data_IF_379717125066
#
_entry.id   IF_379717125066
#
_cell.length_a   1.000
_cell.length_b   1.000
_cell.length_c   1.000
_cell.angle_alpha   90.00
_cell.angle_beta   90.00
_cell.angle_gamma   90.00
#
_symmetry.space_group_name_H-M   'P 1'
#
loop_
_entity.id
_entity.type
_entity.pdbx_description
1 polymer ?
#
# COMPACT_ATOMS: atom_id res chain seq x y z
N UNK A 1 -5.81 21.74 25.43
CA UNK A 1 -4.77 21.18 26.77
C UNK A 1 -4.29 22.58 26.94
N UNK A 2 -4.05 22.99 27.91
CA UNK A 2 -3.53 23.97 28.72
C UNK A 2 -2.08 23.90 28.84
N UNK A 3 -1.43 25.19 28.95
CA UNK A 3 -0.06 25.31 29.10
C UNK A 3 0.16 26.47 30.18
N UNK A 4 0.96 26.42 31.24
CA UNK A 4 1.46 27.52 32.35
C UNK A 4 2.81 28.65 31.89
N UNK A 5 2.72 29.65 31.74
CA UNK A 5 3.80 30.38 31.58
C UNK A 5 3.85 31.32 33.25
N UNK A 6 4.76 32.34 33.39
CA UNK A 6 5.56 32.70 34.11
C UNK A 6 4.01 34.04 34.28
N UNK A 7 3.35 34.73 33.24
CA UNK A 7 2.01 35.38 33.53
C UNK A 7 1.02 34.57 33.39
N UNK A 8 0.39 33.58 33.49
CA UNK A 8 -0.24 32.64 33.71
C UNK A 8 -0.51 31.61 32.89
N UNK A 9 -1.89 30.80 32.66
CA UNK A 9 -2.34 29.64 32.25
C UNK A 9 -3.24 30.06 31.14
N UNK A 10 -3.02 29.47 29.76
CA UNK A 10 -2.73 29.28 28.63
C UNK A 10 -3.85 28.45 28.09
N UNK A 11 -4.49 28.40 26.81
CA UNK A 11 -5.26 27.29 26.40
C UNK A 11 -5.09 27.73 24.79
N UNK A 12 -4.70 27.17 23.71
CA UNK A 12 -4.11 27.06 22.21
C UNK A 12 -6.03 27.08 21.54
N UNK A 13 -5.98 28.24 21.03
CA UNK A 13 -7.33 28.55 20.54
C UNK A 13 -7.06 27.66 19.08
N UNK A 14 -5.91 27.50 18.51
CA UNK A 14 -5.43 26.93 17.07
C UNK A 14 -5.01 25.51 17.32
N UNK A 15 -4.90 24.78 16.56
CA UNK A 15 -4.12 23.40 16.51
C UNK A 15 -2.74 23.32 16.29
N UNK A 16 -1.49 23.10 16.67
CA UNK A 16 -0.48 23.22 17.03
C UNK A 16 0.45 21.71 16.53
N UNK A 17 1.35 21.83 16.41
CA UNK A 17 2.68 20.85 16.49
C UNK A 17 2.95 20.29 17.53
N UNK A 18 2.98 18.40 17.58
CA UNK A 18 3.04 17.79 18.72
C UNK A 18 1.78 17.47 18.98
N UNK A 19 0.90 17.49 19.17
CA UNK A 19 -0.41 16.98 19.75
C UNK A 19 -0.69 16.03 18.91
N UNK A 20 -1.57 14.76 19.84
CA UNK A 20 -1.08 13.51 19.15
C UNK A 20 -2.57 13.16 17.80
N UNK A 21 -3.60 14.38 17.60
CA UNK A 21 -4.71 14.25 17.28
C UNK A 21 -4.51 14.75 15.94
N UNK A 22 -3.42 15.85 15.97
CA UNK A 22 -3.56 17.36 15.05
C UNK A 22 -3.33 17.17 13.65
N UNK A 23 -2.18 15.48 13.27
CA UNK A 23 -2.35 15.15 11.93
C UNK A 23 -3.70 14.50 11.47
N UNK A 24 -4.24 13.45 12.00
CA UNK A 24 -5.81 12.94 11.66
C UNK A 24 -6.96 14.06 11.75
N UNK A 25 -6.93 15.43 12.60
CA UNK A 25 -7.93 16.44 12.63
C UNK A 25 -7.44 17.31 11.26
N UNK A 26 -6.25 17.27 10.49
CA UNK A 26 -5.92 18.15 9.56
C UNK A 26 -6.16 17.28 8.42
N UNK A 27 -6.22 16.44 8.36
CA UNK A 27 -6.43 15.11 7.01
C UNK A 27 -8.24 15.10 7.06
N UNK A 28 -8.78 15.25 8.26
CA UNK A 28 -10.31 15.01 7.71
C UNK A 28 -10.66 16.61 7.59
N UNK A 29 -10.20 17.35 7.52
CA UNK A 29 -10.38 19.04 7.46
C UNK A 29 -9.92 18.86 5.75
N UNK A 30 -8.92 18.46 5.48
CA UNK A 30 -8.37 18.13 3.61
C UNK A 30 -9.28 17.09 3.06
N UNK A 31 -9.73 16.22 3.60
CA UNK A 31 -10.49 15.35 3.15
C UNK A 31 -12.28 16.17 2.73
N UNK A 32 -12.77 16.52 3.40
CA UNK A 32 -14.22 17.34 3.60
C UNK A 32 -13.45 18.37 2.32
N UNK A 33 -12.57 19.13 2.73
CA UNK A 33 -12.81 20.43 1.49
C UNK A 33 -12.22 19.99 -0.05
N UNK A 34 -11.58 18.86 -0.21
CA UNK A 34 -11.82 18.45 -1.12
C UNK A 34 -12.56 16.69 -1.79
N UNK A 35 -13.56 16.74 -0.85
CA UNK A 35 -14.12 15.67 -1.24
C UNK A 35 -14.84 14.75 -2.56
N UNK A 36 -15.36 16.15 -3.17
CA UNK A 36 -16.00 16.12 -4.45
C UNK A 36 -14.73 15.53 -5.72
N UNK A 37 -13.60 16.28 -5.57
CA UNK A 37 -12.37 15.99 -6.47
C UNK A 37 -11.77 14.69 -5.75
N UNK A 38 -11.91 14.41 -4.76
CA UNK A 38 -11.14 12.98 -4.20
C UNK A 38 -11.97 12.05 -4.98
N UNK A 39 -13.47 11.95 -4.81
CA UNK A 39 -14.46 10.87 -5.01
C UNK A 39 -14.34 10.78 -6.83
N UNK A 40 -14.54 12.16 -7.40
CA UNK A 40 -13.79 12.13 -9.08
C UNK A 40 -12.54 11.02 -9.60
N UNK A 41 -11.68 11.15 -8.64
CA UNK A 41 -10.14 10.47 -8.95
C UNK A 41 -9.06 10.88 -9.10
N UNK A 42 -9.41 12.64 -9.43
CA UNK A 42 -8.45 13.60 -10.10
C UNK A 42 -7.62 14.01 -9.08
N UNK A 43 -7.75 13.94 -7.94
CA UNK A 43 -7.44 14.07 -6.75
C UNK A 43 -6.96 13.87 -5.79
N UNK A 44 -5.52 13.92 -4.70
CA UNK A 44 -5.52 12.81 -3.77
C UNK A 44 -5.25 13.83 -2.51
N UNK A 45 -4.93 14.02 -1.32
CA UNK A 45 -4.97 14.36 -0.23
C UNK A 45 -3.92 13.61 0.89
N UNK A 46 -2.75 14.15 1.43
CA UNK A 46 -2.18 13.27 2.23
C UNK A 46 -1.13 14.83 3.35
N UNK A 47 -2.25 14.74 4.44
CA UNK A 47 -1.65 16.27 5.08
C UNK A 47 -1.32 17.06 4.41
N UNK A 48 -0.55 17.61 4.31
CA UNK A 48 -0.08 19.14 3.84
C UNK A 48 0.03 18.49 2.40
N UNK A 49 0.29 17.14 1.76
CA UNK A 49 0.67 17.21 0.11
C UNK A 49 -0.70 16.76 -0.70
N UNK A 50 -0.33 17.33 -1.47
CA UNK A 50 -2.08 17.24 -2.73
C UNK A 50 -1.20 16.76 -3.79
N UNK A 51 -2.00 15.92 -4.45
CA UNK A 51 -1.71 15.44 -5.78
C UNK A 51 -2.96 15.86 -6.95
N UNK A 52 -2.74 16.47 -8.15
CA UNK A 52 -3.52 16.47 -8.70
C UNK A 52 -3.13 16.05 -10.30
N UNK A 53 -4.02 14.93 -10.43
CA UNK A 53 -4.36 14.33 -12.18
C UNK A 53 -5.20 14.27 -12.96
N UNK A 54 -4.73 14.69 -13.91
CA UNK A 54 -5.72 14.72 -15.08
C UNK A 54 -5.03 14.43 -16.61
N UNK A 55 -6.44 13.82 -17.36
CA UNK A 55 -5.62 13.62 -18.63
C UNK A 55 -5.51 14.59 -19.64
N UNK A 56 -5.95 15.66 -19.12
CA UNK A 56 -5.92 17.28 -20.10
C UNK A 56 -4.85 18.58 -19.45
N UNK A 57 -4.21 18.71 -21.06
CA UNK A 57 -3.41 20.33 -20.01
C UNK A 57 -4.84 21.33 -19.46
N UNK A 58 -6.01 21.57 -20.40
CA UNK A 58 -6.98 22.09 -20.15
C UNK A 58 -7.57 21.90 -18.82
N UNK A 59 -7.91 20.52 -18.36
CA UNK A 59 -8.60 19.98 -17.87
C UNK A 59 -7.58 20.18 -16.14
N UNK A 60 -6.52 20.22 -16.43
CA UNK A 60 -5.53 20.25 -15.32
C UNK A 60 -4.77 21.77 -14.59
N UNK A 61 -5.19 22.48 -15.60
CA UNK A 61 -5.30 23.90 -15.40
C UNK A 61 -6.56 24.50 -15.06
N UNK A 62 -7.86 23.87 -15.20
CA UNK A 62 -9.07 24.51 -14.51
C UNK A 62 -8.92 23.39 -12.98
N UNK A 63 -8.67 22.36 -12.70
CA UNK A 63 -8.71 21.69 -11.67
C UNK A 63 -7.57 22.77 -10.28
N UNK A 64 -6.27 22.60 -10.90
CA UNK A 64 -5.41 23.17 -10.02
C UNK A 64 -5.80 24.70 -9.65
N UNK A 65 -6.66 25.43 -10.81
CA UNK A 65 -7.18 26.65 -10.16
C UNK A 65 -8.35 26.89 -9.04
N UNK A 66 -9.39 25.20 -9.28
CA UNK A 66 -10.07 25.13 -8.38
C UNK A 66 -9.50 24.94 -7.07
N UNK A 67 -8.59 23.57 -6.92
CA UNK A 67 -7.57 23.74 -5.57
C UNK A 67 -7.38 24.72 -5.04
N UNK A 68 -6.80 25.85 -5.54
CA UNK A 68 -5.84 27.18 -4.98
C UNK A 68 -7.18 27.73 -4.65
N UNK A 69 -7.97 27.93 -5.24
CA UNK A 69 -9.02 29.16 -4.67
C UNK A 69 -9.39 28.61 -3.84
N UNK A 70 -9.84 27.10 -3.45
CA UNK A 70 -10.87 26.49 -2.19
C UNK A 70 -9.44 26.40 -1.15
N UNK A 71 -8.29 26.63 -0.91
CA UNK A 71 -7.26 26.74 -0.21
C UNK A 71 -6.90 27.88 0.52
N UNK A 72 -7.58 29.48 -0.51
CA UNK A 72 -7.35 30.18 -0.48
C UNK A 72 -8.40 30.78 0.62
N UNK A 73 -9.58 30.17 0.50
CA UNK A 73 -10.82 30.57 0.97
C UNK A 73 -11.07 30.18 2.35
N UNK A 74 -10.06 28.85 2.56
CA UNK A 74 -10.25 28.61 3.59
C UNK A 74 -8.47 29.11 4.25
N UNK A 75 -8.06 29.73 3.55
CA UNK A 75 -6.79 30.72 4.67
C UNK A 75 -5.44 29.36 4.27
N UNK A 76 -5.75 28.74 3.77
CA UNK A 76 -4.43 27.69 3.47
C UNK A 76 -3.65 28.15 2.72
N UNK A 77 -2.43 28.52 2.56
CA UNK A 77 -1.30 28.85 1.71
C UNK A 77 -0.27 27.56 1.06
N UNK A 78 -0.05 27.84 0.19
CA UNK A 78 0.84 26.54 -0.46
C UNK A 78 2.65 27.30 -0.35
N UNK A 79 3.25 26.87 -0.41
CA UNK A 79 5.00 27.63 -0.96
C UNK A 79 4.93 26.89 -2.60
N UNK A 80 5.28 28.01 -3.52
CA UNK A 80 5.31 27.82 -4.81
C UNK A 80 6.19 27.14 -5.05
N UNK A 81 7.79 27.56 -4.47
CA UNK A 81 9.09 26.88 -4.82
C UNK A 81 9.08 25.17 -4.33
N UNK A 82 7.92 24.83 -3.56
CA UNK A 82 7.80 23.59 -2.97
C UNK A 82 7.03 22.92 -4.04
N UNK A 83 6.25 23.70 -4.96
CA UNK A 83 5.16 22.60 -5.63
C UNK A 83 5.94 22.22 -7.11
N UNK A 84 5.44 21.04 -7.54
CA UNK A 84 5.98 20.80 -8.80
C UNK A 84 4.45 20.86 -9.96
N UNK A 85 4.50 21.81 -10.92
CA UNK A 85 3.55 22.40 -12.08
C UNK A 85 3.97 21.87 -12.97
N UNK A 86 2.33 21.33 -13.64
CA UNK A 86 2.55 20.75 -15.22
C UNK A 86 3.72 19.37 -15.01
N UNK A 87 4.25 18.43 -14.22
CA UNK A 87 4.86 17.42 -14.99
C UNK A 87 4.17 16.43 -14.94
N UNK A 88 5.17 15.48 -15.80
CA UNK A 88 4.28 14.13 -15.96
C UNK A 88 5.23 12.86 -15.24
N UNK A 89 5.38 13.17 -14.29
CA UNK A 89 6.28 12.39 -13.31
C UNK A 89 6.67 13.02 -12.33
N UNK A 90 5.85 12.35 -10.99
CA UNK A 90 5.82 13.31 -9.41
C UNK A 90 6.11 12.27 -8.45
N UNK A 91 7.13 12.66 -7.33
CA UNK A 91 6.90 11.66 -6.46
C UNK A 91 6.04 12.54 -4.81
N UNK A 92 5.24 11.37 -4.61
CA UNK A 92 4.38 11.56 -3.93
C UNK A 92 4.31 10.41 -3.03
N UNK A 93 3.94 10.85 -1.74
CA UNK A 93 4.25 9.68 -0.67
C UNK A 93 5.37 8.68 -0.81
N UNK A 94 7.02 8.65 -1.12
CA UNK A 94 7.57 8.00 -1.64
C UNK A 94 7.64 7.07 -2.32
N UNK A 95 6.86 7.10 -3.34
CA UNK A 95 7.03 6.57 -5.13
C UNK A 95 7.05 7.66 -6.20
N UNK A 96 7.00 7.34 -6.86
CA UNK A 96 7.05 8.14 -7.86
C UNK A 96 5.93 7.50 -8.81
N UNK A 97 4.76 8.70 -9.31
CA UNK A 97 3.69 8.33 -10.10
C UNK A 97 3.80 8.85 -11.59
N UNK A 98 3.72 8.48 -12.10
CA UNK A 98 3.62 8.85 -13.87
C UNK A 98 3.39 7.87 -15.07
N UNK A 99 3.57 8.32 -16.44
CA UNK A 99 2.55 7.65 -17.45
C UNK A 99 2.74 6.12 -17.63
N UNK A 100 4.06 5.42 -17.12
CA UNK A 100 4.61 4.15 -17.08
C UNK A 100 3.66 3.35 -15.32
N UNK A 101 3.21 4.38 -14.54
CA UNK A 101 2.68 3.97 -13.17
C UNK A 101 3.07 3.80 -12.34
N UNK A 102 3.32 2.85 -10.88
CA UNK A 102 4.02 3.72 -9.92
C UNK A 102 5.06 3.02 -9.76
N UNK A 103 5.97 3.82 -9.51
CA UNK A 103 7.46 2.94 -8.90
C UNK A 103 7.52 3.37 -7.68
N UNK A 104 8.99 2.64 -6.91
CA UNK A 104 9.67 3.11 -6.34
C UNK A 104 10.77 3.77 -6.48
N UNK A 105 11.18 5.07 -5.49
CA UNK A 105 11.95 6.39 -5.62
C UNK A 105 13.20 5.44 -5.77
N UNK A 106 14.32 5.96 -6.60
CA UNK A 106 15.35 5.51 -6.91
C UNK A 106 16.33 5.40 -5.62
N UNK A 107 16.39 7.08 -4.91
CA UNK A 107 17.03 7.19 -3.70
C UNK A 107 16.49 5.79 -2.84
N UNK A 108 15.35 5.86 -2.52
CA UNK A 108 14.91 4.80 -1.30
C UNK A 108 15.49 3.55 -1.73
N UNK A 109 15.80 2.83 -2.75
CA UNK A 109 16.08 1.46 -3.97
C UNK A 109 17.45 1.66 -3.51
N UNK A 110 18.20 2.66 -3.45
CA UNK A 110 19.56 2.38 -3.57
C UNK A 110 19.88 2.88 -1.92
N UNK A 111 19.16 3.27 -1.17
CA UNK A 111 19.24 3.27 0.29
C UNK A 111 19.51 1.45 1.31
N UNK A 112 18.26 1.33 -0.07
CA UNK A 112 17.63 -0.42 0.57
C UNK A 112 19.07 -1.05 0.25
N UNK A 113 19.42 -0.92 -1.10
CA UNK A 113 20.66 -1.63 -1.87
C UNK A 113 21.67 -1.93 -0.57
N UNK A 114 22.04 -0.62 -0.12
CA UNK A 114 23.41 -0.09 0.54
C UNK A 114 23.30 -0.52 2.41
N UNK A 115 22.24 -0.68 2.66
CA UNK A 115 21.73 -1.23 3.79
C UNK A 115 23.10 -2.35 4.69
N UNK A 116 23.71 -1.70 5.72
CA UNK A 116 24.17 -2.54 6.05
C UNK A 116 24.13 -4.02 6.75
N UNK A 117 24.29 -5.47 6.72
CA UNK A 117 23.75 -6.14 7.47
C UNK A 117 23.25 -6.01 9.06
N UNK A 118 22.03 -6.24 9.64
CA UNK A 118 21.44 -5.77 10.72
C UNK A 118 22.29 -6.54 12.53
N UNK A 119 22.94 -5.74 12.94
CA UNK A 119 23.43 -6.28 14.48
C UNK A 119 22.99 -6.73 15.56
N UNK A 120 21.33 -5.89 15.30
CA UNK A 120 20.56 -6.56 16.73
C UNK A 120 19.15 -6.57 16.25
N UNK A 121 18.24 -6.97 17.05
CA UNK A 121 16.96 -6.46 16.71
C UNK A 121 16.05 -5.18 16.68
N UNK A 122 16.62 -4.13 16.48
CA UNK A 122 16.38 -3.16 16.33
C UNK A 122 16.75 -2.36 14.88
N UNK A 123 17.65 -3.23 14.30
CA UNK A 123 18.14 -2.45 13.07
C UNK A 123 17.47 -3.57 12.45
N UNK A 124 17.03 -4.73 12.37
CA UNK A 124 16.43 -5.85 11.88
C UNK A 124 14.43 -5.03 11.90
N UNK A 125 14.14 -4.86 13.01
CA UNK A 125 12.70 -3.78 12.64
C UNK A 125 12.98 -2.37 11.98
N UNK A 126 14.38 -1.66 12.16
CA UNK A 126 14.41 -0.46 10.68
C UNK A 126 14.19 -0.97 9.70
N UNK A 127 14.75 -1.90 9.35
CA UNK A 127 14.78 -2.64 7.91
C UNK A 127 13.63 -3.23 7.50
N UNK A 128 12.84 -3.93 8.32
CA UNK A 128 11.90 -4.58 7.92
C UNK A 128 10.31 -3.18 8.03
N UNK A 129 10.89 -2.19 8.70
CA UNK A 129 9.67 -1.23 8.72
C UNK A 129 9.61 -0.48 7.18
N UNK A 130 10.50 -0.14 6.55
CA UNK A 130 11.23 0.56 5.41
C UNK A 130 10.45 -0.68 4.26
N UNK A 131 10.90 -1.96 4.11
CA UNK A 131 10.54 -2.86 3.56
C UNK A 131 9.74 -3.23 3.38
N UNK A 132 8.46 -3.15 4.41
CA UNK A 132 6.67 -3.80 4.85
C UNK A 132 6.36 -2.58 3.95
N UNK A 133 6.93 -1.01 4.27
CA UNK A 133 6.08 0.55 3.43
C UNK A 133 5.97 -0.09 1.60
N UNK A 134 7.33 -0.20 1.03
CA UNK A 134 6.71 -1.06 -0.43
C UNK A 134 6.58 -2.78 -0.65
N UNK A 135 5.90 -3.33 0.89
CA UNK A 135 5.52 -4.36 0.25
C UNK A 135 4.17 -5.13 -0.62
N UNK A 136 3.80 -4.07 -1.43
CA UNK A 136 2.97 -4.28 -2.56
C UNK A 136 3.24 -4.44 -3.87
N UNK A 137 4.67 -4.25 -3.89
CA UNK A 137 5.82 -4.31 -5.18
C UNK A 137 6.57 -5.61 -5.00
N UNK A 138 6.34 -6.00 -3.83
CA UNK A 138 7.45 -7.32 -4.11
C UNK A 138 6.72 -8.43 -3.59
N UNK A 139 6.68 -9.08 -4.62
CA UNK A 139 5.60 -10.55 -4.26
C UNK A 139 6.41 -11.98 -2.92
N UNK A 140 5.24 -12.59 -2.29
CA UNK A 140 6.17 -12.96 -1.61
C UNK A 140 6.44 -12.90 -0.58
N UNK A 141 6.30 -11.39 0.06
CA UNK A 141 6.98 -10.77 0.82
C UNK A 141 7.09 -11.19 2.17
N UNK A 142 6.23 -12.00 2.58
CA UNK A 142 5.74 -12.18 3.95
C UNK A 142 6.75 -13.86 3.69
N UNK A 143 6.83 -14.82 2.97
CA UNK A 143 8.09 -15.82 2.16
C UNK A 143 9.32 -15.10 2.87
N UNK A 144 9.34 -14.18 2.02
CA UNK A 144 11.09 -13.80 2.17
C UNK A 144 11.48 -13.17 3.51
N UNK A 145 10.69 -12.67 4.06
CA UNK A 145 10.62 -11.54 5.34
C UNK A 145 10.27 -12.75 6.09
N UNK A 146 10.34 -14.05 6.47
CA UNK A 146 9.38 -14.90 7.79
C UNK A 146 10.83 -15.36 8.71
N UNK A 147 12.11 -15.50 8.01
CA UNK A 147 13.38 -15.88 9.26
C UNK A 147 13.77 -14.15 10.00
N UNK A 148 13.64 -13.22 8.77
CA UNK A 148 13.54 -12.07 9.75
C UNK A 148 12.55 -11.42 10.73
N UNK A 149 11.19 -11.54 10.60
CA UNK A 149 10.24 -11.69 11.38
C UNK A 149 10.15 -12.60 12.54
N UNK A 150 10.89 -13.47 12.47
CA UNK A 150 11.53 -14.04 13.92
C UNK A 150 12.19 -13.81 14.71
N UNK A 151 13.40 -12.91 13.98
CA UNK A 151 14.23 -12.31 15.00
C UNK A 151 13.41 -11.26 16.07
N UNK A 152 12.75 -10.37 15.86
CA UNK A 152 11.90 -9.81 16.13
C UNK A 152 11.13 -10.07 16.89
N UNK A 153 10.41 -11.39 17.33
CA UNK A 153 9.33 -11.71 18.39
C UNK A 153 10.00 -11.06 19.65
N UNK A 154 9.51 -11.35 20.64
CA UNK A 154 9.69 -10.74 21.87
C UNK A 154 9.97 -12.86 22.48
N UNK A 155 11.26 -12.81 23.33
CA UNK A 155 11.67 -14.10 23.85
C UNK A 155 12.62 -14.54 22.87
N UNK A 156 13.18 -14.37 21.63
CA UNK A 156 13.77 -14.74 20.47
C UNK A 156 14.98 -14.31 21.09
N UNK A 157 15.95 -15.20 21.62
CA UNK A 157 17.60 -14.68 21.18
C UNK A 157 18.07 -14.32 19.82
N UNK A 158 18.98 -13.10 20.11
CA UNK A 158 19.41 -12.74 18.68
C UNK A 158 20.19 -13.95 18.13
N UNK A 159 19.73 -14.28 16.60
CA UNK A 159 20.73 -15.71 16.55
C UNK A 159 21.05 -14.59 14.77
N UNK A 160 22.00 -14.17 14.22
CA UNK A 160 22.05 -14.15 12.64
C UNK A 160 22.88 -15.21 11.93
N UNK A 161 22.18 -15.83 11.46
CA UNK A 161 22.58 -17.09 10.33
C UNK A 161 22.56 -17.04 8.81
N UNK A 162 23.45 -17.91 8.60
CA UNK A 162 23.33 -18.11 7.02
C UNK A 162 21.68 -17.44 6.23
N UNK A 163 20.55 -18.77 6.89
CA UNK A 163 19.16 -18.31 6.65
C UNK A 163 18.35 -16.95 6.57
N UNK A 164 19.24 -15.87 7.75
CA UNK A 164 18.33 -14.77 7.72
C UNK A 164 19.57 -13.44 6.83
N UNK A 165 20.86 -14.36 6.65
CA UNK A 165 21.52 -13.06 5.96
C UNK A 165 21.01 -13.53 4.16
N UNK A 166 20.54 -14.95 3.75
CA UNK A 166 19.76 -14.94 2.66
C UNK A 166 18.33 -14.53 2.38
N UNK A 167 17.68 -14.49 3.09
CA UNK A 167 16.53 -13.43 3.64
C UNK A 167 16.80 -12.25 3.14
N UNK A 168 17.53 -11.73 4.10
CA UNK A 168 17.84 -10.31 3.75
C UNK A 168 18.58 -9.79 2.64
N UNK A 169 19.69 -10.54 1.97
CA UNK A 169 20.24 -10.27 0.69
C UNK A 169 19.11 -10.80 -0.04
N UNK A 170 18.34 -11.92 -0.35
CA UNK A 170 16.89 -11.55 -1.24
C UNK A 170 16.00 -10.62 -1.40
N UNK A 171 15.52 -10.05 -0.11
CA UNK A 171 14.41 -9.08 0.11
C UNK A 171 15.22 -7.61 -0.11
N UNK A 172 16.82 -7.56 0.11
CA UNK A 172 17.31 -6.06 -0.90
C UNK A 172 17.48 -6.41 -2.47
N UNK A 173 17.73 -7.53 -3.06
CA UNK A 173 17.62 -7.98 -4.37
C UNK A 173 16.19 -7.68 -4.98
N UNK A 174 14.95 -7.89 -4.13
CA UNK A 174 13.59 -7.50 -5.12
C UNK A 174 13.37 -6.39 -4.99
N UNK A 175 14.02 -5.30 -3.96
CA UNK A 175 13.83 -3.93 -4.48
C UNK A 175 14.43 -3.44 -5.69
N UNK A 176 15.24 -4.28 -6.27
CA UNK A 176 15.61 -3.86 -7.56
C UNK A 176 15.50 -4.41 -9.15
N UNK A 177 14.46 -5.58 -8.67
CA UNK A 177 13.70 -6.39 -9.61
C UNK A 177 12.58 -6.03 -9.73
N UNK A 178 12.07 -5.49 -8.71
CA UNK A 178 10.15 -5.10 -8.82
C UNK A 178 9.85 -4.63 -10.09
N UNK A 179 8.51 -4.99 -10.86
CA UNK A 179 7.88 -4.25 -11.48
C UNK A 179 7.20 -2.94 -11.11
N UNK A 180 7.30 -1.89 -12.26
CA UNK A 180 6.64 -1.08 -12.42
C UNK A 180 4.98 -1.82 -12.22
N UNK A 181 3.79 -1.06 -11.23
CA UNK A 181 2.79 -1.38 -10.95
C UNK A 181 1.98 -0.45 -11.93
N UNK A 182 0.83 -1.26 -12.65
CA UNK A 182 0.10 0.08 -13.07
C UNK A 182 -0.66 0.58 -12.44
N UNK A 183 -1.03 1.87 -12.77
CA UNK A 183 -2.54 2.32 -12.12
C UNK A 183 -3.65 1.56 -12.23
N UNK A 184 -4.30 1.66 -11.22
CA UNK A 184 -5.75 0.45 -10.92
C UNK A 184 -6.92 1.37 -12.03
N UNK A 185 -7.37 1.19 -12.80
CA UNK A 185 -8.32 0.81 -14.01
C UNK A 185 -9.25 0.76 -13.85
N UNK A 186 -10.59 1.07 -13.21
CA UNK A 186 -11.52 0.30 -12.82
C UNK A 186 -12.73 0.29 -14.06
N UNK A 187 -12.30 0.59 -15.35
CA UNK A 187 -12.84 0.73 -16.76
C UNK A 187 -12.41 -0.15 -17.51
N UNK A 188 -11.14 -1.53 -17.04
CA UNK A 188 -10.13 -2.28 -17.46
C UNK A 188 -10.74 -3.78 -16.54
N UNK A 189 -10.49 -4.73 -17.29
CA UNK A 189 -9.94 -6.22 -17.08
C UNK A 189 -8.99 -6.47 -16.06
N UNK A 190 -9.71 -6.30 -14.79
CA UNK A 190 -8.91 -6.83 -13.75
C UNK A 190 -8.88 -8.38 -13.55
N UNK A 191 -7.74 -9.08 -12.82
CA UNK A 191 -7.55 -10.27 -12.31
C UNK A 191 -7.18 -10.73 -11.16
N UNK A 192 -7.74 -11.39 -10.12
CA UNK A 192 -6.45 -11.69 -8.83
C UNK A 192 -6.57 -13.10 -9.15
N UNK A 193 -5.07 -12.87 -8.70
CA UNK A 193 -4.17 -14.39 -8.72
C UNK A 193 -3.94 -14.98 -6.99
N UNK A 194 -4.43 -15.73 -6.57
CA UNK A 194 -4.13 -15.91 -5.15
C UNK A 194 -3.66 -17.27 -5.37
N UNK A 195 -2.47 -17.75 -4.01
CA UNK A 195 -1.93 -18.67 -3.46
C UNK A 195 -1.34 -18.82 -2.36
N UNK A 196 -1.97 -20.05 -1.44
CA UNK A 196 -1.35 -20.16 -0.42
C UNK A 196 -0.25 -21.39 -0.33
N UNK A 197 0.67 -21.21 0.87
CA UNK A 197 1.57 -22.23 1.15
C UNK A 197 1.45 -22.48 2.59
N UNK A 198 2.28 -23.42 3.24
CA UNK A 198 2.16 -23.93 4.43
C UNK A 198 2.11 -22.56 5.47
N UNK A 199 3.11 -21.68 4.90
CA UNK A 199 3.41 -20.48 5.82
C UNK A 199 3.02 -19.05 5.91
N UNK A 200 2.30 -18.75 4.60
CA UNK A 200 1.48 -17.62 3.69
C UNK A 200 0.85 -17.82 2.93
N UNK A 201 -0.19 -17.03 2.47
CA UNK A 201 -0.79 -16.32 1.50
C UNK A 201 -0.20 -15.38 1.10
N UNK A 202 -0.45 -15.78 -0.83
CA UNK A 202 0.03 -14.93 -1.57
C UNK A 202 -1.11 -14.19 -2.53
N UNK A 203 -1.05 -13.55 -3.01
CA UNK A 203 -1.76 -13.33 -4.47
C UNK A 203 -1.17 -11.72 -5.14
N UNK A 204 -1.60 -11.62 -6.39
CA UNK A 204 -1.60 -9.94 -7.30
C UNK A 204 -3.04 -10.04 -8.02
N UNK A 205 -3.08 -8.39 -7.88
CA UNK A 205 -4.01 -8.08 -8.52
C UNK A 205 -3.58 -7.32 -10.28
N UNK A 206 -3.57 -7.83 -11.01
CA UNK A 206 -3.00 -7.07 -11.75
C UNK A 206 -4.28 -6.80 -13.31
N UNK A 207 -4.09 -5.82 -13.83
CA UNK A 207 -4.80 -5.13 -15.10
C UNK A 207 -4.34 -5.33 -16.01
N UNK A 208 -5.49 -5.76 -17.18
CA UNK A 208 -4.69 -5.54 -18.47
C UNK A 208 -4.85 -4.00 -19.25
N UNK A 209 -3.51 -4.24 -19.77
CA UNK A 209 -3.79 -2.53 -19.92
C UNK A 209 -3.45 -2.56 -22.02
N UNK A 210 -3.49 -1.47 -22.60
CA UNK A 210 -4.45 -1.30 -23.90
C UNK A 210 -3.22 -2.01 -24.84
N UNK A 211 -1.86 -2.35 -24.25
CA UNK A 211 -1.37 -2.97 -25.19
C UNK A 211 -1.73 -4.79 -25.41
N UNK A 212 -3.24 -4.97 -24.70
CA UNK A 212 -3.35 -6.41 -24.13
C UNK A 212 -2.76 -7.00 -23.40
N UNK A 213 -1.74 -6.68 -22.61
CA UNK A 213 -0.72 -7.64 -21.56
C UNK A 213 -1.31 -6.87 -20.02
N UNK A 214 -1.10 -8.13 -19.20
CA UNK A 214 -1.45 -8.01 -18.26
C UNK A 214 -0.27 -7.72 -16.99
N UNK A 215 -0.60 -6.78 -16.54
CA UNK A 215 0.34 -5.58 -15.41
C UNK A 215 -0.13 -5.70 -14.04
N UNK A 216 1.29 -6.01 -13.24
CA UNK A 216 0.27 -5.96 -11.96
C UNK A 216 0.19 -4.63 -11.14
N UNK A 217 -0.92 -4.53 -10.57
CA UNK A 217 -1.52 -3.42 -9.71
C UNK A 217 -0.75 -3.18 -8.27
N UNK A 218 -0.75 -4.36 -7.48
CA UNK A 218 -0.37 -4.54 -6.56
C UNK A 218 -0.23 -5.95 -6.07
N UNK A 219 0.73 -6.54 -5.34
CA UNK A 219 1.32 -7.69 -4.30
C UNK A 219 0.39 -7.49 -2.49
N UNK A 220 -0.02 -9.10 -2.48
CA UNK A 220 -0.27 -9.31 -0.77
C UNK A 220 0.46 -10.16 -0.62
N UNK A 221 0.97 -10.37 0.55
CA UNK A 221 1.42 -11.70 1.08
C UNK A 221 0.97 -11.73 2.61
N UNK A 222 0.35 -12.44 3.25
CA UNK A 222 0.61 -12.20 4.89
C UNK A 222 0.82 -13.55 5.16
N UNK A 223 1.67 -13.80 6.45
CA UNK A 223 1.70 -14.67 7.46
C UNK A 223 0.63 -15.91 7.98
N UNK A 224 0.70 -17.16 7.83
CA UNK A 224 -0.67 -17.81 8.40
C UNK A 224 -0.33 -17.71 9.78
N UNK A 225 -1.67 -17.68 10.91
CA UNK A 225 -1.05 -17.51 12.18
C UNK A 225 -1.27 -19.28 12.75
N UNK A 226 -0.81 -19.75 13.71
CA UNK A 226 -0.67 -20.61 14.47
C UNK A 226 -2.47 -21.91 13.94
N UNK A 227 -3.66 -21.27 14.23
CA UNK A 227 -4.48 -21.75 13.61
C UNK A 227 -4.46 -22.14 12.21
N UNK A 228 -4.32 -21.38 11.25
CA UNK A 228 -4.62 -20.95 9.82
C UNK A 228 -3.41 -22.26 8.92
N UNK A 229 -2.29 -22.86 9.78
CA UNK A 229 -1.64 -23.53 9.76
C UNK A 229 -2.08 -24.93 9.21
N UNK A 230 -3.05 -25.44 10.36
CA UNK A 230 -3.59 -26.33 10.49
C UNK A 230 -4.76 -26.21 9.81
N UNK A 231 -4.95 -25.64 8.57
CA UNK A 231 -5.93 -25.95 7.62
C UNK A 231 -5.53 -26.59 6.64
N UNK A 232 -6.50 -27.20 6.19
CA UNK A 232 -6.51 -28.54 4.93
C UNK A 232 -6.04 -27.16 3.58
N UNK A 233 -5.38 -27.86 2.57
CA UNK A 233 -4.78 -27.05 1.58
C UNK A 233 -5.63 -26.41 0.97
N UNK A 234 -7.03 -26.89 0.20
CA UNK A 234 -8.58 -26.30 0.17
C UNK A 234 -8.86 -25.03 0.76
N UNK A 235 -8.90 -25.20 2.32
CA UNK A 235 -9.06 -24.08 3.12
C UNK A 235 -7.83 -22.75 3.40
N UNK A 236 -6.72 -23.35 2.87
CA UNK A 236 -5.57 -22.07 2.81
C UNK A 236 -5.98 -21.62 1.90
N UNK A 237 -6.16 -22.28 0.19
CA UNK A 237 -6.56 -21.85 -0.47
C UNK A 237 -7.73 -20.46 -0.76
N UNK A 238 -8.69 -20.99 -0.43
CA UNK A 238 -10.04 -19.99 -0.17
C UNK A 238 -9.21 -18.93 0.42
N UNK A 239 -9.03 -19.03 1.98
CA UNK A 239 -8.17 -17.81 2.76
C UNK A 239 -7.57 -16.89 1.74
N UNK A 240 -6.36 -17.24 0.77
CA UNK A 240 -5.84 -16.38 -0.17
C UNK A 240 -6.97 -15.72 -0.41
N UNK A 241 -7.85 -16.46 -1.68
CA UNK A 241 -8.83 -15.64 -2.46
C UNK A 241 -9.20 -14.14 -1.10
N UNK A 242 -9.85 -15.03 -0.16
CA UNK A 242 -10.89 -13.99 0.93
C UNK A 242 -9.65 -12.87 1.16
N UNK A 243 -8.78 -13.05 1.32
CA UNK A 243 -7.82 -12.00 1.32
C UNK A 243 -7.38 -11.04 0.69
N UNK A 244 -7.24 -11.86 -0.40
CA UNK A 244 -6.91 -10.59 -1.67
C UNK A 244 -8.30 -9.89 -1.67
N UNK A 245 -9.48 -10.75 -2.01
CA UNK A 245 -10.20 -9.74 -2.25
C UNK A 245 -10.67 -8.30 -1.11
N UNK A 246 -10.65 -8.91 0.45
CA UNK A 246 -10.59 -8.23 1.39
C UNK A 246 -9.61 -6.81 1.21
N UNK A 247 -7.88 -7.23 0.78
CA UNK A 247 -7.33 -6.22 0.89
C UNK A 247 -7.78 -5.21 -0.60
N UNK A 248 -8.29 -5.55 -1.62
CA UNK A 248 -8.16 -4.78 -2.76
C UNK A 248 -9.62 -4.66 -3.27
N UNK A 249 -10.50 -4.56 -2.04
CA UNK A 249 -12.07 -4.19 -2.15
C UNK A 249 -12.46 -2.92 -2.89
N UNK A 250 -11.81 -2.13 -2.44
CA UNK A 250 -11.98 -0.32 -3.15
C UNK A 250 -11.94 -0.77 -4.58
N UNK A 251 -11.00 -1.61 -5.05
CA UNK A 251 -11.17 -1.50 -7.08
C UNK A 251 -12.08 -2.61 -7.00
N UNK A 252 -12.15 -3.44 -6.53
CA UNK A 252 -12.66 -4.87 -6.96
C UNK A 252 -14.28 -4.29 -7.35
N UNK A 253 -14.63 -3.72 -6.11
CA UNK A 253 -16.04 -3.23 -5.81
C UNK A 253 -16.65 -2.37 -6.92
N UNK A 254 -15.78 -1.56 -7.07
CA UNK A 254 -15.72 -0.19 -8.43
C UNK A 254 -15.52 -0.51 -9.44
N UNK A 255 -15.31 -2.03 -9.98
CA UNK A 255 -14.47 -2.61 -11.49
C UNK A 255 -15.84 -2.47 -12.34
N UNK A 256 -15.82 -1.88 -13.29
CA UNK A 256 -16.93 -1.72 -14.27
C UNK A 256 -17.42 -3.00 -15.30
N UNK A 257 -16.19 -3.86 -15.46
CA UNK A 257 -16.53 -4.81 -15.83
C UNK A 257 -16.25 -6.41 -14.83
N UNK A 258 -16.64 -7.58 -15.01
CA UNK A 258 -16.05 -8.88 -14.16
C UNK A 258 -14.74 -8.95 -13.98
N UNK A 259 -14.44 -9.45 -13.33
CA UNK A 259 -13.02 -9.56 -12.78
C UNK A 259 -12.83 -11.30 -13.18
N UNK A 260 -11.69 -11.68 -13.07
CA UNK A 260 -11.09 -12.91 -12.57
C UNK A 260 -10.62 -13.36 -11.77
N UNK A 261 -11.09 -14.77 -10.94
CA UNK A 261 -9.89 -14.73 -9.42
C UNK A 261 -9.28 -16.51 -10.15
N UNK A 262 -8.02 -16.39 -10.58
CA UNK A 262 -7.06 -17.78 -10.92
C UNK A 262 -6.53 -18.17 -9.45
N UNK A 263 -6.15 -19.25 -9.19
CA UNK A 263 -5.96 -20.29 -8.25
C UNK A 263 -5.77 -21.67 -8.43
N UNK A 264 -4.45 -22.29 -8.17
CA UNK A 264 -4.30 -23.60 -8.71
C UNK A 264 -4.90 -24.60 -8.80
N UNK A 265 -6.18 -23.91 -7.25
CA UNK A 265 -6.40 -25.44 -6.37
C UNK A 265 -7.97 -25.55 -7.43
N UNK A 266 -7.78 -27.14 -8.06
CA UNK A 266 -8.92 -27.41 -8.70
C UNK A 266 -10.41 -27.43 -8.13
N UNK A 267 -10.64 -27.87 -6.95
CA UNK A 267 -11.81 -27.83 -6.15
C UNK A 267 -12.65 -26.71 -5.52
N UNK A 268 -11.64 -25.70 -6.20
CA UNK A 268 -12.34 -24.03 -6.00
C UNK A 268 -12.92 -23.51 -7.02
N UNK A 269 -12.84 -24.78 -8.34
CA UNK A 269 -13.94 -24.07 -9.44
C UNK A 269 -15.00 -24.50 -9.11
N UNK A 270 -15.44 -25.71 -8.33
CA UNK A 270 -16.55 -25.78 -8.05
C UNK A 270 -17.41 -25.55 -6.54
N UNK A 271 -16.91 -24.52 -6.07
CA UNK A 271 -17.13 -23.88 -4.90
C UNK A 271 -18.79 -23.71 -5.16
N UNK A 272 -19.25 -22.75 -5.79
CA UNK A 272 -20.44 -22.17 -6.02
C UNK A 272 -21.21 -23.31 -6.27
N UNK A 273 -20.97 -24.66 -6.74
CA UNK A 273 -21.78 -25.08 -7.10
C UNK A 273 -22.33 -26.26 -5.84
N UNK A 274 -23.57 -26.84 -5.76
CA UNK A 274 -24.52 -27.77 -4.85
C UNK A 274 -23.42 -28.18 -4.11
N UNK A 275 -22.48 -28.04 -2.59
CA UNK A 275 -22.35 -29.28 -2.29
C UNK A 275 -22.35 -28.56 -0.32
N UNK A 276 -21.82 -29.60 0.32
CA UNK A 276 -22.27 -29.86 1.80
C UNK A 276 -20.95 -28.67 2.74
N UNK A 277 -21.19 -27.75 2.73
CA UNK A 277 -20.28 -26.66 3.20
C UNK A 277 -19.84 -27.11 4.56
N UNK A 278 -18.58 -26.77 5.22
CA UNK A 278 -18.33 -26.45 6.29
C UNK A 278 -18.58 -24.87 6.87
N UNK A 279 -19.05 -25.15 8.19
CA UNK A 279 -18.81 -24.26 9.29
C UNK A 279 -18.61 -22.66 8.78
N UNK A 280 -16.92 -23.08 8.74
CA UNK A 280 -15.67 -21.82 8.04
C UNK A 280 -16.50 -21.58 6.54
N UNK A 281 -16.72 -22.62 5.93
CA UNK A 281 -16.62 -22.40 4.34
C UNK A 281 -18.51 -21.73 3.88
N UNK A 282 -19.08 -21.97 5.01
CA UNK A 282 -20.26 -21.19 5.29
C UNK A 282 -20.53 -19.82 5.76
N UNK A 283 -19.75 -19.08 6.38
CA UNK A 283 -19.29 -17.92 6.73
C UNK A 283 -18.38 -16.90 6.15
#
# INVERSE_FOLDING_TARGET
MAFTTHIGAYEPTVMYFGLTNSPATFQTMMNNLFRDLINQGDTATFIDDILVATDTEEGHNELVGEVLRRLEENNLFVKPEKCKWKVREVEFLGVVIGPKGIEMQKEKVEGVLNWPAPRNVKEVQKFLGLANYYRRFIKDFAKIAALLHMLVRKEQKWKWEKGQEEAFGKLKAMFTTEPVLAIPDIDREMRVEADASDYATGGVLSTKCEDGKWRPVAFISKSLNATERNYEIHNKEMLAVIRCLEAWRHYLEEAKLEFEIWTDHKNLQYFMTSQKLNRRQAR
#
